data_IF_424161026937
#
_entry.id   IF_424161026937
#
_cell.length_a   1.000
_cell.length_b   1.000
_cell.length_c   1.000
_cell.angle_alpha   90.00
_cell.angle_beta   90.00
_cell.angle_gamma   90.00
#
_symmetry.space_group_name_H-M   'P 1'
#
loop_
_entity.id
_entity.type
_entity.pdbx_description
1 polymer ?
#
# COMPACT_ATOMS: atom_id res chain seq x y z
N UNK A 1 -10.17 -16.69 25.59
CA UNK A 1 -10.84 -15.50 24.48
C UNK A 1 -10.07 -15.09 23.60
N UNK A 2 -10.64 -15.18 22.40
CA UNK A 2 -10.12 -14.64 21.04
C UNK A 2 -9.83 -12.75 21.23
N UNK A 3 -8.78 -12.32 20.66
CA UNK A 3 -8.77 -11.17 20.60
C UNK A 3 -9.43 -10.50 19.72
N UNK A 4 -10.20 -9.48 19.79
CA UNK A 4 -11.53 -8.95 18.28
C UNK A 4 -10.15 -8.06 17.88
N UNK A 5 -10.81 -7.95 16.07
CA UNK A 5 -9.70 -6.94 15.88
C UNK A 5 -9.58 -5.67 16.71
N UNK A 6 -10.07 -5.34 17.20
CA UNK A 6 -9.91 -3.92 17.69
C UNK A 6 -8.93 -4.09 18.93
N UNK A 7 -8.64 -5.01 19.19
CA UNK A 7 -7.55 -5.41 20.34
C UNK A 7 -6.21 -5.43 19.73
N UNK A 8 -6.50 -5.46 18.20
CA UNK A 8 -4.67 -5.14 17.83
C UNK A 8 -4.15 -3.44 17.87
N UNK A 9 -2.88 -3.51 18.37
CA UNK A 9 -2.18 -2.33 18.11
C UNK A 9 -2.08 -1.66 16.59
N UNK A 10 -1.62 -0.67 16.63
CA UNK A 10 -1.29 0.18 15.36
C UNK A 10 -0.26 -0.91 14.73
N UNK A 11 1.15 -1.10 15.11
CA UNK A 11 2.02 -1.79 15.21
C UNK A 11 1.38 -3.32 13.63
N UNK A 12 0.66 -3.83 14.78
CA UNK A 12 -0.02 -5.60 14.10
C UNK A 12 -0.90 -5.12 13.26
N UNK A 13 -1.42 -4.03 13.21
CA UNK A 13 -2.71 -3.87 12.05
C UNK A 13 -2.08 -3.37 10.57
N UNK A 14 -0.83 -2.35 10.65
CA UNK A 14 -0.53 -2.06 9.57
C UNK A 14 1.11 -3.46 9.14
N UNK A 15 1.16 -4.03 10.05
CA UNK A 15 1.92 -5.02 9.55
C UNK A 15 0.97 -6.59 9.04
N UNK A 16 -0.20 -6.65 9.02
CA UNK A 16 -1.60 -7.37 8.63
C UNK A 16 -1.28 -7.02 7.15
N UNK A 17 -2.06 -5.69 7.33
CA UNK A 17 -2.24 -4.65 5.98
C UNK A 17 -1.16 -5.32 4.79
N UNK A 18 -0.03 -4.41 5.02
CA UNK A 18 0.99 -4.79 4.52
C UNK A 18 1.12 -6.33 3.57
N UNK A 19 0.90 -7.48 4.86
CA UNK A 19 1.25 -8.82 4.08
C UNK A 19 -0.13 -9.38 3.41
N UNK A 20 -1.04 -8.98 3.89
CA UNK A 20 -2.14 -9.06 2.84
C UNK A 20 -2.38 -8.68 1.44
N UNK A 21 -1.55 -7.08 0.89
CA UNK A 21 -1.17 -6.56 -0.17
C UNK A 21 -0.03 -7.42 -0.77
N UNK A 22 0.55 -7.80 0.10
CA UNK A 22 1.92 -8.65 -0.54
C UNK A 22 1.55 -9.82 -0.77
N UNK A 23 0.58 -10.63 -0.20
CA UNK A 23 -0.07 -11.98 -0.91
C UNK A 23 -0.92 -11.84 -1.88
N UNK A 24 -1.16 -10.81 -2.10
CA UNK A 24 -2.65 -10.87 -3.30
C UNK A 24 -4.01 -10.25 -2.52
N UNK A 25 -3.82 -10.54 -1.54
CA UNK A 25 -5.70 -10.27 -0.70
C UNK A 25 -5.82 -9.16 -0.37
N UNK A 26 -6.41 -8.94 -1.78
CA UNK A 26 -6.23 -7.45 -2.05
C UNK A 26 -8.36 -6.81 -0.69
N UNK A 27 -8.78 -7.65 -0.83
CA UNK A 27 -10.44 -7.57 -0.22
C UNK A 27 -9.86 -7.30 1.23
N UNK A 28 -9.15 -8.48 1.78
CA UNK A 28 -8.72 -8.57 3.19
C UNK A 28 -7.71 -7.41 3.67
N UNK A 29 -7.06 -6.71 2.70
CA UNK A 29 -6.29 -5.45 2.89
C UNK A 29 -7.53 -4.27 2.94
N UNK A 30 -8.41 -4.07 2.18
CA UNK A 30 -9.15 -3.09 2.35
C UNK A 30 -10.54 -3.25 3.57
N UNK A 31 -10.31 -4.64 3.88
CA UNK A 31 -11.30 -4.51 5.13
C UNK A 31 -10.59 -4.18 6.36
N UNK A 32 -9.11 -3.88 6.17
CA UNK A 32 -8.71 -2.97 7.39
C UNK A 32 -8.37 -1.49 7.57
N UNK A 33 -9.19 -1.10 6.73
CA UNK A 33 -9.07 0.77 6.30
C UNK A 33 -10.47 1.11 6.77
N UNK A 34 -10.46 1.88 7.40
CA UNK A 34 -11.56 2.92 7.66
C UNK A 34 -12.49 3.18 6.83
N UNK A 35 -14.12 3.21 6.48
CA UNK A 35 -15.04 3.12 4.73
C UNK A 35 -14.56 4.60 4.90
N UNK A 36 -14.37 5.55 5.31
CA UNK A 36 -13.81 6.96 4.65
C UNK A 36 -12.27 7.10 4.78
N UNK A 37 -11.29 6.09 4.86
CA UNK A 37 -10.22 6.36 4.91
C UNK A 37 -9.49 6.77 3.39
N UNK A 38 -8.39 7.31 3.79
CA UNK A 38 -7.72 8.63 2.17
C UNK A 38 -6.68 7.54 2.53
N UNK A 39 -5.72 7.63 1.39
CA UNK A 39 -4.54 7.40 1.00
C UNK A 39 -3.92 8.05 -0.06
N UNK A 40 -3.04 8.78 0.58
CA UNK A 40 -2.41 10.15 0.24
C UNK A 40 -0.85 9.37 -0.96
N UNK A 41 -0.74 9.88 -2.31
CA UNK A 41 0.41 9.22 -2.64
C UNK A 41 1.17 10.38 -3.32
N UNK A 42 2.48 10.73 -2.83
CA UNK A 42 3.29 11.48 -3.16
C UNK A 42 3.70 11.82 -4.81
N UNK A 43 3.42 13.05 -5.06
CA UNK A 43 3.25 13.73 -6.58
C UNK A 43 2.00 14.27 -6.97
N UNK A 44 1.48 14.56 -6.00
CA UNK A 44 -0.31 15.19 -6.42
C UNK A 44 -0.17 16.39 -7.78
N UNK A 45 -0.88 15.61 -9.00
CA UNK A 45 -0.45 16.99 -10.25
C UNK A 45 0.85 16.68 -11.23
N UNK A 46 1.14 15.85 -10.65
CA UNK A 46 2.77 15.26 -11.88
C UNK A 46 2.82 13.64 -11.89
N UNK A 47 1.83 12.71 -11.76
CA UNK A 47 1.78 11.82 -12.47
C UNK A 47 0.19 11.10 -11.55
N UNK A 48 0.00 10.05 -12.69
CA UNK A 48 -1.61 9.86 -12.39
C UNK A 48 -2.06 9.45 -11.39
N UNK A 49 -0.92 8.31 -10.30
CA UNK A 49 -1.10 7.73 -8.88
C UNK A 49 -0.99 8.81 -7.87
N UNK A 50 -0.26 10.08 -8.75
CA UNK A 50 -0.22 10.96 -7.35
C UNK A 50 -1.77 12.13 -6.67
N UNK A 51 -1.60 12.11 -5.31
CA UNK A 51 -2.14 12.87 -5.02
C UNK A 51 -3.52 11.74 -4.00
N UNK A 52 -4.87 12.16 -3.48
CA UNK A 52 -5.35 11.29 -2.51
C UNK A 52 -6.28 10.50 -3.91
N UNK A 53 -6.73 8.97 -2.34
CA UNK A 53 -7.66 8.28 -3.11
C UNK A 53 -7.98 8.07 -1.91
N UNK A 54 -9.84 7.72 -2.54
CA UNK A 54 -10.67 6.93 -1.57
C UNK A 54 -10.49 5.40 -1.74
N UNK A 55 -11.59 4.60 -1.20
CA UNK A 55 -11.06 3.06 -1.03
C UNK A 55 -11.40 2.66 -2.84
N UNK A 56 -12.72 3.28 -3.39
CA UNK A 56 -12.74 2.81 -4.51
C UNK A 56 -11.43 3.61 -5.88
N UNK A 57 -10.70 3.89 -5.68
CA UNK A 57 -9.66 4.63 -6.20
C UNK A 57 -8.60 3.38 -5.93
N UNK A 58 -8.31 3.06 -4.59
CA UNK A 58 -7.09 2.15 -4.30
C UNK A 58 -7.50 0.81 -4.90
N UNK A 59 -8.66 0.20 -4.98
CA UNK A 59 -9.58 -0.85 -5.19
C UNK A 59 -8.86 -1.12 -6.99
N UNK A 60 -9.08 0.28 -7.51
CA UNK A 60 -8.48 0.31 -8.96
C UNK A 60 -7.01 0.18 -9.35
N UNK A 61 -6.45 0.83 -7.99
CA UNK A 61 -5.32 0.63 -8.31
C UNK A 61 -4.43 -1.22 -8.41
N UNK A 62 -4.77 -1.28 -6.70
CA UNK A 62 -4.84 -2.74 -6.82
C UNK A 62 -5.25 -3.53 -8.26
N UNK A 63 -6.57 -3.18 -8.78
CA UNK A 63 -6.57 -3.94 -10.14
C UNK A 63 -5.80 -4.46 -11.09
N UNK A 64 -5.27 -2.98 -11.39
CA UNK A 64 -4.35 -2.38 -12.46
C UNK A 64 -2.42 -2.84 -12.24
N UNK A 65 -2.40 -3.01 -10.86
CA UNK A 65 -1.06 -4.17 -10.08
C UNK A 65 -1.31 -5.58 -10.50
N UNK A 66 -2.52 -5.96 -10.67
CA UNK A 66 -3.24 -7.37 -10.46
C UNK A 66 -2.65 -7.72 -11.70
N UNK A 67 -3.32 -7.12 -12.71
CA UNK A 67 -2.84 -7.47 -14.05
C UNK A 67 -1.71 -7.22 -14.94
N UNK A 68 -0.82 -5.73 -14.24
CA UNK A 68 0.51 -5.83 -14.59
C UNK A 68 1.34 -6.60 -14.08
N UNK A 69 0.99 -7.49 -13.03
CA UNK A 69 2.26 -8.17 -12.35
C UNK A 69 1.40 -9.13 -11.95
N UNK A 70 1.44 -10.22 -12.85
CA UNK A 70 0.73 -12.01 -12.80
C UNK A 70 1.15 -12.49 -11.30
N UNK A 71 2.68 -12.63 -10.96
CA UNK A 71 2.32 -13.15 -10.06
C UNK A 71 3.30 -11.96 -8.67
N UNK A 72 2.36 -10.93 -9.22
CA UNK A 72 2.11 -9.72 -7.49
C UNK A 72 3.15 -9.40 -7.32
N UNK A 73 3.15 -8.14 -6.42
CA UNK A 73 4.22 -7.53 -6.11
C UNK A 73 4.79 -7.42 -4.50
N UNK A 74 5.47 -8.38 -4.02
CA UNK A 74 5.87 -8.59 -2.50
C UNK A 74 6.56 -7.26 -2.45
N UNK A 75 5.74 -6.90 -1.21
CA UNK A 75 6.21 -6.22 -0.03
C UNK A 75 7.07 -6.67 1.50
N UNK A 76 8.66 -6.13 0.86
CA UNK A 76 9.28 -6.50 1.99
C UNK A 76 9.69 -5.10 3.57
N UNK A 77 8.85 -5.47 4.42
CA UNK A 77 8.91 -4.29 5.28
C UNK A 77 10.49 -4.26 6.32
N UNK A 78 11.26 -3.43 6.27
CA UNK A 78 12.47 -3.68 6.37
C UNK A 78 12.41 -2.83 7.92
N UNK A 79 11.53 -1.56 7.99
CA UNK A 79 11.57 -1.35 9.68
C UNK A 79 10.34 0.06 9.85
N UNK A 80 9.93 -0.41 11.44
CA UNK A 80 8.54 -0.13 11.86
C UNK A 80 8.86 1.66 13.10
N UNK A 81 8.55 1.95 12.93
CA UNK A 81 8.58 3.24 14.22
C UNK A 81 6.76 3.35 14.79
N UNK A 82 6.51 3.32 15.72
CA UNK A 82 5.08 3.91 16.23
C UNK A 82 5.82 4.94 17.17
N UNK A 83 4.34 5.68 17.00
CA UNK A 83 4.15 6.74 18.08
C UNK A 83 2.54 7.02 18.27
N UNK A 84 2.35 6.20 19.31
CA UNK A 84 0.67 6.15 19.44
C UNK A 84 -0.15 5.83 18.56
N UNK A 85 -0.83 6.68 17.29
CA UNK A 85 -1.52 5.75 16.23
C UNK A 85 -0.66 6.28 15.13
N UNK A 86 0.44 7.00 15.30
CA UNK A 86 0.92 6.99 14.18
C UNK A 86 2.15 5.50 13.74
N UNK A 87 2.29 5.03 12.68
CA UNK A 87 3.48 3.98 12.28
C UNK A 87 4.15 4.44 11.47
N UNK A 88 4.85 4.54 11.11
CA UNK A 88 6.21 4.79 10.23
C UNK A 88 6.52 3.97 9.57
N UNK A 89 6.56 3.17 7.96
CA UNK A 89 6.89 2.12 7.32
C UNK A 89 8.24 2.35 6.67
N UNK A 90 9.53 1.75 6.62
CA UNK A 90 10.10 1.81 5.76
C UNK A 90 10.04 0.12 5.03
N UNK A 91 9.79 -0.08 3.56
CA UNK A 91 9.67 -1.07 2.99
C UNK A 91 10.21 -0.86 1.76
N UNK A 92 10.04 -2.38 0.99
CA UNK A 92 10.64 -2.17 -0.60
C UNK A 92 9.58 -3.35 -0.96
N UNK A 93 9.28 -3.10 -2.47
CA UNK A 93 8.10 -4.14 -3.31
C UNK A 93 9.50 -4.36 -4.59
N UNK A 94 8.95 -5.19 -4.95
CA UNK A 94 9.89 -6.47 -5.88
C UNK A 94 8.01 -7.16 -6.67
N UNK A 95 8.17 -7.23 -7.90
CA UNK A 95 7.70 -7.69 -8.76
C UNK A 95 8.06 -7.86 -10.25
N UNK A 96 7.95 -9.00 -10.83
CA UNK A 96 8.44 -8.77 -12.09
C UNK A 96 6.74 -8.59 -13.01
N UNK A 97 6.74 -7.84 -13.90
CA UNK A 97 5.61 -7.21 -14.84
C UNK A 97 5.83 -8.36 -15.95
N UNK A 98 4.20 -8.25 -16.97
CA UNK A 98 4.22 -9.35 -17.53
C UNK A 98 4.61 -9.30 -18.87
N UNK A 99 5.40 -8.34 -19.23
CA UNK A 99 6.34 -7.97 -20.20
C UNK A 99 8.03 -8.43 -19.83
N UNK A 100 8.14 -8.87 -18.52
CA UNK A 100 9.23 -9.17 -17.70
C UNK A 100 9.97 -7.99 -17.49
N UNK A 101 10.07 -6.87 -17.35
CA UNK A 101 10.33 -5.62 -16.73
C UNK A 101 10.11 -6.02 -14.91
N UNK A 102 11.14 -5.54 -14.47
CA UNK A 102 11.41 -5.66 -12.89
C UNK A 102 11.24 -4.59 -12.44
N UNK A 103 9.96 -4.32 -11.72
CA UNK A 103 9.95 -3.17 -10.65
C UNK A 103 10.31 -3.49 -9.37
N UNK A 104 11.15 -2.63 -9.16
CA UNK A 104 11.70 -2.83 -7.11
C UNK A 104 11.34 -1.20 -6.74
N UNK A 105 10.90 -0.68 -5.77
CA UNK A 105 10.41 0.45 -5.43
C UNK A 105 10.97 0.29 -3.89
N UNK A 106 11.54 1.78 -3.60
CA UNK A 106 12.04 1.98 -1.98
C UNK A 106 10.68 2.84 -1.37
N UNK A 107 9.91 2.91 -0.58
CA UNK A 107 8.72 3.09 0.60
C UNK A 107 8.92 4.13 1.40
N UNK A 108 8.41 5.13 1.72
CA UNK A 108 7.89 4.99 3.33
C UNK A 108 6.57 5.49 3.20
N UNK A 109 5.86 4.74 4.07
CA UNK A 109 4.60 5.24 4.47
C UNK A 109 4.66 5.45 5.72
N UNK A 110 3.55 6.79 5.82
CA UNK A 110 3.31 6.91 7.39
C UNK A 110 1.74 7.10 7.09
N UNK A 111 1.33 6.16 8.39
CA UNK A 111 0.02 5.68 8.46
C UNK A 111 -0.79 5.60 10.12
N UNK A 112 -1.81 6.01 9.64
CA UNK A 112 -2.76 6.36 11.35
C UNK A 112 -3.44 5.22 11.27
N UNK A 113 -3.81 4.99 12.75
CA UNK A 113 -4.71 3.72 12.97
C UNK A 113 -5.46 4.28 14.30
N UNK A 114 -6.41 3.61 14.03
CA UNK A 114 -7.35 4.39 14.95
C UNK A 114 -8.92 3.44 15.09
N UNK A 115 -8.76 2.96 16.64
CA UNK A 115 -10.50 1.53 17.04
C UNK A 115 -9.47 0.64 15.69
N UNK A 116 -8.08 0.30 15.78
CA UNK A 116 -8.19 -1.03 14.55
C UNK A 116 -8.22 -1.16 13.47
N UNK A 117 -8.72 0.14 12.95
CA UNK A 117 -8.57 0.56 11.44
C UNK A 117 -7.88 1.76 11.03
N UNK A 118 -7.09 1.19 9.96
CA UNK A 118 -5.92 2.69 8.86
C UNK A 118 -7.01 3.67 8.57
N UNK A 119 -7.07 4.68 9.03
CA UNK A 119 -7.76 5.83 8.82
C UNK A 119 -7.26 6.95 7.49
N UNK A 120 -5.46 6.66 7.37
CA UNK A 120 -4.93 7.43 6.75
C UNK A 120 -3.41 7.05 6.34
N UNK A 121 -3.34 6.93 5.25
CA UNK A 121 -2.05 6.42 4.74
C UNK A 121 -1.65 7.40 3.80
N UNK A 122 -0.43 7.27 3.65
CA UNK A 122 0.90 8.65 3.18
C UNK A 122 1.58 7.41 2.37
N UNK A 123 2.04 7.89 1.10
CA UNK A 123 2.99 7.03 0.09
C UNK A 123 3.85 7.86 0.05
N UNK A 124 5.31 7.39 0.17
CA UNK A 124 6.23 8.32 -0.62
C UNK A 124 7.53 8.03 -1.33
N UNK A 125 7.84 7.30 -2.04
CA UNK A 125 7.98 6.55 -3.19
C UNK A 125 8.93 7.18 -4.36
N UNK A 126 9.99 6.42 -4.87
CA UNK A 126 10.72 6.75 -6.14
C UNK A 126 9.41 6.83 -7.51
N UNK A 127 8.59 8.14 -7.81
CA UNK A 127 7.45 8.28 -8.46
C UNK A 127 7.83 8.06 -9.85
N UNK A 128 8.98 8.50 -10.28
CA UNK A 128 9.18 7.91 -11.91
C UNK A 128 9.43 6.87 -12.07
N UNK A 129 9.89 5.71 -11.48
CA UNK A 129 9.91 4.39 -11.82
C UNK A 129 8.27 3.94 -11.60
N UNK A 130 7.91 4.43 -10.54
CA UNK A 130 6.67 3.87 -10.36
C UNK A 130 6.05 3.98 -11.86
N UNK A 131 5.60 5.37 -11.82
CA UNK A 131 5.14 5.99 -13.46
C UNK A 131 5.09 4.86 -14.48
N UNK A 132 6.57 4.90 -14.64
CA UNK A 132 7.40 4.12 -16.02
C UNK A 132 6.20 2.69 -15.83
N UNK A 133 6.82 2.01 -14.61
CA UNK A 133 6.26 0.43 -14.22
C UNK A 133 4.73 0.02 -14.43
N UNK A 134 4.02 1.19 -13.70
CA UNK A 134 2.93 1.05 -13.30
C UNK A 134 1.84 1.80 -14.03
N UNK A 135 1.87 3.06 -14.71
CA UNK A 135 1.16 3.67 -15.46
C UNK A 135 1.45 3.67 -16.91
N UNK A 136 2.58 3.74 -17.74
CA UNK A 136 3.29 3.89 -18.99
C UNK A 136 2.67 2.71 -19.42
N UNK A 137 2.26 2.40 -20.96
CA UNK A 137 2.15 1.43 -21.76
C UNK A 137 2.98 0.23 -21.80
N UNK A 138 2.65 -0.91 -22.03
CA UNK A 138 3.62 -1.78 -21.97
C UNK A 138 3.57 -2.10 -23.19
N UNK A 139 4.88 -2.15 -24.02
CA UNK A 139 4.87 -2.48 -25.48
C UNK A 139 5.06 -3.93 -25.85
#
# INVERSE_FOLDING_TARGET
MEPSKQSLGPEAVVRAYYADISAGRFADAIARLAPDATTWILGEGHWPLGGYHDLASLGEIHAMVAERFPEGLRLTIDAVTVEGERVAVEAESYGVRADGKVYCNQYHYLIIVRDGLICDRREYLDTIHAKELLCDPMD
#
